data_IF_007138119515
#
_entry.id   IF_007138119515
#
_cell.length_a   1.000
_cell.length_b   1.000
_cell.length_c   1.000
_cell.angle_alpha   90.00
_cell.angle_beta   90.00
_cell.angle_gamma   90.00
#
_symmetry.space_group_name_H-M   'P 1'
#
loop_
_entity.id
_entity.type
_entity.pdbx_description
1 polymer ?
#
# COMPACT_ATOMS: atom_id res chain seq x y z
N UNK A 1 1.15 3.05 18.06
CA UNK A 1 1.79 3.59 16.61
C UNK A 1 1.23 3.12 15.36
N UNK A 2 1.73 1.72 15.19
CA UNK A 2 1.69 0.95 13.99
C UNK A 2 0.56 0.60 13.86
N UNK A 3 -0.53 0.00 14.89
CA UNK A 3 -1.92 0.00 14.43
C UNK A 3 -2.73 1.23 14.16
N UNK A 4 -2.14 2.62 14.45
CA UNK A 4 -3.05 3.60 14.23
C UNK A 4 -2.78 3.77 12.37
N UNK A 5 -1.71 3.43 11.82
CA UNK A 5 -1.24 3.63 10.76
C UNK A 5 -1.98 2.65 9.51
N UNK A 6 -1.82 1.54 10.25
CA UNK A 6 -2.65 0.34 9.58
C UNK A 6 -3.69 0.98 9.42
N UNK A 7 -4.81 0.83 10.73
CA UNK A 7 -6.50 1.47 10.41
C UNK A 7 -6.30 2.73 9.54
N UNK A 8 -5.17 3.71 9.64
CA UNK A 8 -5.55 4.46 8.48
C UNK A 8 -4.77 4.38 7.16
N UNK A 9 -4.13 3.17 6.99
CA UNK A 9 -3.76 2.69 5.74
C UNK A 9 -4.99 1.96 5.04
N UNK A 10 -6.34 1.18 6.02
CA UNK A 10 -7.08 0.60 5.52
C UNK A 10 -7.93 1.57 5.70
N UNK A 11 -8.48 2.81 5.88
CA UNK A 11 -9.58 3.64 5.73
C UNK A 11 -9.44 4.51 4.69
N UNK A 12 -8.02 4.41 4.15
CA UNK A 12 -7.91 5.65 2.73
C UNK A 12 -7.87 4.47 2.04
N UNK A 13 -7.43 3.07 1.75
CA UNK A 13 -7.49 2.13 0.79
C UNK A 13 -9.21 2.09 0.36
N UNK A 14 -10.12 1.87 1.95
CA UNK A 14 -11.33 2.19 1.45
C UNK A 14 -12.02 3.33 0.81
N UNK A 15 -11.16 3.91 0.86
CA UNK A 15 -11.70 5.44 0.17
C UNK A 15 -10.70 5.55 -1.38
N UNK A 16 -10.49 4.17 -1.90
CA UNK A 16 -9.52 4.22 -3.26
C UNK A 16 -8.13 4.47 -3.26
N UNK A 17 -7.31 4.64 -2.28
CA UNK A 17 -6.18 4.78 -2.35
C UNK A 17 -5.68 3.51 -2.87
N UNK A 18 -4.33 3.46 -3.27
CA UNK A 18 -3.60 2.53 -4.23
C UNK A 18 -2.20 2.86 -3.45
N UNK A 19 -1.52 1.48 -3.04
CA UNK A 19 -0.24 1.16 -2.99
C UNK A 19 0.37 1.16 -3.67
N UNK A 20 1.56 1.77 -3.79
CA UNK A 20 2.71 1.54 -4.76
C UNK A 20 3.95 0.70 -4.54
N UNK A 21 4.29 -0.24 -5.08
CA UNK A 21 6.08 -0.67 -4.18
C UNK A 21 6.93 0.29 -5.64
N UNK A 22 7.61 1.34 -5.32
CA UNK A 22 8.37 2.28 -5.30
C UNK A 22 9.81 1.50 -6.07
N UNK A 23 10.44 0.81 -5.63
CA UNK A 23 11.60 0.52 -5.23
C UNK A 23 11.35 -1.55 -4.80
N UNK A 24 12.53 -2.28 -5.65
CA UNK A 24 12.33 -3.36 -5.32
C UNK A 24 13.33 -4.05 -4.54
N UNK A 25 14.70 -3.32 -3.90
CA UNK A 25 16.12 -3.52 -3.30
C UNK A 25 16.38 -2.26 -3.04
N UNK A 26 16.41 -1.87 -1.82
CA UNK A 26 15.34 -2.70 -0.78
C UNK A 26 13.86 -2.19 -1.37
N UNK A 27 12.84 -3.52 -0.62
CA UNK A 27 11.57 -3.28 -1.03
C UNK A 27 11.10 -1.64 0.09
N UNK A 28 10.18 -0.59 -1.03
CA UNK A 28 9.97 0.70 -0.78
C UNK A 28 8.64 0.87 -1.06
N UNK A 29 7.77 1.29 -0.16
CA UNK A 29 5.98 1.35 -0.54
C UNK A 29 5.56 2.67 -0.17
N UNK A 30 4.77 3.37 -1.28
CA UNK A 30 3.85 4.46 -0.51
C UNK A 30 2.34 4.27 -1.31
N UNK A 31 1.75 5.45 -0.37
CA UNK A 31 0.31 5.28 -0.44
C UNK A 31 -0.36 6.50 -1.31
N UNK A 32 -1.14 6.40 -2.14
CA UNK A 32 -1.43 7.23 -2.91
C UNK A 32 -2.50 7.36 -3.06
N UNK A 33 -3.28 8.81 -2.09
CA UNK A 33 -4.63 9.04 -2.43
C UNK A 33 -5.11 10.07 -3.16
N UNK A 34 -6.01 10.77 -3.91
CA UNK A 34 -6.43 12.32 -4.87
C UNK A 34 -4.64 12.66 -5.11
N UNK A 35 -4.07 12.12 -5.66
CA UNK A 35 -2.39 13.01 -6.14
C UNK A 35 -1.52 13.17 -4.98
N UNK A 36 -2.17 12.92 -3.81
CA UNK A 36 -1.03 12.72 -2.59
C UNK A 36 -0.12 11.84 -2.66
N UNK A 37 0.89 11.68 -2.09
CA UNK A 37 1.99 10.19 -2.38
C UNK A 37 2.54 10.40 -1.03
N UNK A 38 2.37 9.55 -0.01
CA UNK A 38 3.25 9.36 1.46
C UNK A 38 3.99 8.22 1.44
N UNK A 39 5.16 8.11 1.91
CA UNK A 39 5.66 6.65 2.20
C UNK A 39 4.75 6.10 3.21
N UNK A 40 4.74 4.00 2.63
CA UNK A 40 4.18 3.81 3.28
C UNK A 40 5.28 2.29 3.91
N UNK A 41 5.29 2.25 5.22
CA UNK A 41 6.19 1.01 5.82
C UNK A 41 5.95 -0.60 5.49
N UNK A 42 6.81 -1.10 4.83
CA UNK A 42 6.93 -2.40 4.45
C UNK A 42 5.96 -3.63 5.39
N UNK A 43 6.67 -3.16 6.79
CA UNK A 43 6.00 -4.09 7.90
C UNK A 43 3.96 -3.61 7.49
N UNK A 44 3.08 -2.99 7.46
CA UNK A 44 2.32 -2.38 6.84
C UNK A 44 1.40 -3.09 5.82
N UNK A 45 2.24 -2.92 4.62
CA UNK A 45 1.84 -3.75 3.62
C UNK A 45 1.82 -5.34 3.74
N UNK A 46 3.02 -6.09 4.44
CA UNK A 46 3.20 -7.31 4.96
C UNK A 46 1.53 -7.55 5.73
N UNK A 47 1.48 -6.91 6.53
CA UNK A 47 0.40 -7.19 7.77
C UNK A 47 -0.98 -7.17 6.85
N UNK A 48 -1.25 -6.15 5.49
CA UNK A 48 -2.40 -6.03 4.92
C UNK A 48 -2.10 -6.97 3.72
N UNK A 49 -1.36 -7.41 3.33
CA UNK A 49 -1.34 -8.70 2.61
C UNK A 49 -1.74 -10.04 2.69
N UNK A 50 -1.37 -10.22 4.08
CA UNK A 50 -1.01 -11.74 4.92
C UNK A 50 -2.94 -11.75 5.37
N UNK A 51 -3.42 -10.05 5.82
CA UNK A 51 -4.83 -10.48 6.24
C UNK A 51 -5.72 -10.42 5.11
N UNK A 52 -5.18 -10.53 4.02
CA UNK A 52 -5.78 -10.60 2.99
C UNK A 52 -6.70 -9.21 2.35
N UNK A 53 -6.61 -8.13 2.95
CA UNK A 53 -6.92 -6.88 2.63
C UNK A 53 -6.83 -6.34 1.18
N UNK A 54 -5.55 -6.67 0.84
CA UNK A 54 -5.16 -6.16 -0.68
C UNK A 54 -4.98 -7.32 -1.38
N UNK A 55 -4.64 -6.90 -2.52
CA UNK A 55 -4.13 -7.69 -3.78
C UNK A 55 -3.57 -6.66 -4.45
N UNK A 56 -2.21 -7.69 -5.69
CA UNK A 56 -1.84 -7.51 -6.78
C UNK A 56 -2.74 -7.37 -7.74
N UNK A 57 -2.40 -5.94 -8.23
CA UNK A 57 -3.56 -5.82 -9.44
C UNK A 57 -2.82 -5.65 -10.72
N UNK A 58 -1.64 -5.07 -10.78
CA UNK A 58 -0.77 -4.89 -12.19
C UNK A 58 0.32 -4.56 -11.50
N UNK A 59 1.56 -4.75 -12.37
CA UNK A 59 2.79 -4.10 -12.33
C UNK A 59 2.83 -2.88 -13.76
N UNK A 60 3.12 -1.88 -13.25
CA UNK A 60 3.48 -0.45 -14.19
C UNK A 60 4.86 -0.37 -14.12
N UNK A 61 5.42 -0.12 -14.98
CA UNK A 61 7.12 0.06 -15.26
C UNK A 61 7.97 -0.34 -14.49
N UNK A 62 7.65 -2.04 -14.22
CA UNK A 62 8.39 -2.60 -13.15
C UNK A 62 7.46 -2.60 -11.55
N UNK A 63 7.00 -1.34 -11.33
CA UNK A 63 6.26 -1.20 -10.16
C UNK A 63 5.06 -1.65 -9.56
N UNK A 64 4.76 -2.55 -8.68
CA UNK A 64 3.76 -3.37 -8.40
C UNK A 64 2.77 -2.66 -7.46
N UNK A 65 1.80 -2.69 -8.19
CA UNK A 65 0.70 -1.92 -7.22
C UNK A 65 -0.48 -2.93 -6.83
N UNK A 66 -0.50 -2.23 -5.60
CA UNK A 66 -2.23 -2.75 -4.84
C UNK A 66 -3.36 -2.48 -4.78
N UNK A 67 -4.12 -2.85 -4.49
CA UNK A 67 -5.56 -2.10 -4.54
C UNK A 67 -6.49 -2.81 -2.88
N UNK A 68 -7.44 -2.46 -2.58
CA UNK A 68 -8.09 -2.76 -1.56
C UNK A 68 -8.79 -4.44 -2.38
N UNK A 69 -8.86 -5.48 -2.18
CA UNK A 69 -10.27 -6.62 -2.44
C UNK A 69 -11.06 -6.28 -2.08
#
# INVERSE_FOLDING_TARGET
>A
MQDMLFGAALALLADGAVIEQTASAPLTYRIIHQGASVPLSGGIVQRLRIGQHIREVCTVNGRKRFYLR
#
